data_IF_443357985123
#
_entry.id   IF_443357985123
#
_cell.length_a   1.000
_cell.length_b   1.000
_cell.length_c   1.000
_cell.angle_alpha   90.00
_cell.angle_beta   90.00
_cell.angle_gamma   90.00
#
_symmetry.space_group_name_H-M   'P 1'
#
loop_
_entity.id
_entity.type
_entity.pdbx_description
1 polymer ?
#
# COMPACT_ATOMS: atom_id res chain seq x y z
N UNK A 1 -10.02 40.94 10.18
CA UNK A 1 -10.97 40.17 9.63
C UNK A 1 -11.57 38.74 10.72
N UNK A 2 -12.76 38.81 10.55
CA UNK A 2 -13.13 37.87 11.80
C UNK A 2 -12.78 36.49 11.13
N UNK A 3 -12.50 35.83 12.29
CA UNK A 3 -12.55 34.51 12.13
C UNK A 3 -13.43 33.71 11.63
N UNK A 4 -13.53 33.30 10.13
CA UNK A 4 -14.70 32.01 9.95
C UNK A 4 -14.79 30.96 11.06
N UNK A 5 -15.58 31.38 12.32
CA UNK A 5 -15.64 29.96 12.77
C UNK A 5 -16.42 28.80 11.89
N UNK A 6 -15.76 27.82 11.68
CA UNK A 6 -16.14 26.20 11.01
C UNK A 6 -17.23 25.51 12.28
N UNK A 7 -17.42 25.27 12.14
CA UNK A 7 -18.21 24.37 12.85
C UNK A 7 -17.82 22.90 12.87
N UNK A 8 -17.56 22.36 13.64
CA UNK A 8 -16.83 21.00 13.91
C UNK A 8 -17.62 20.07 14.25
N UNK A 9 -18.09 19.22 14.05
CA UNK A 9 -18.53 17.86 14.83
C UNK A 9 -18.49 16.24 14.70
N UNK A 10 -18.14 15.29 15.51
CA UNK A 10 -18.10 13.91 15.01
C UNK A 10 -18.97 13.27 14.72
N UNK A 11 -18.52 12.24 14.00
CA UNK A 11 -19.76 11.87 12.75
C UNK A 11 -19.03 10.78 12.28
N UNK A 12 -20.11 9.59 11.61
CA UNK A 12 -19.87 8.47 10.99
C UNK A 12 -20.26 8.38 10.11
N UNK A 13 -19.53 8.68 8.81
CA UNK A 13 -19.58 8.95 7.34
C UNK A 13 -19.54 7.51 6.80
N UNK A 14 -20.95 7.32 5.67
CA UNK A 14 -21.11 5.99 4.83
C UNK A 14 -20.48 6.38 3.70
N UNK A 15 -19.30 6.20 2.66
CA UNK A 15 -19.42 6.52 1.29
C UNK A 15 -20.09 5.30 0.75
N UNK A 16 -20.79 5.34 -0.32
CA UNK A 16 -21.66 4.48 -0.71
C UNK A 16 -21.50 4.39 -2.54
N UNK A 17 -21.21 3.35 -3.41
CA UNK A 17 -20.70 3.67 -4.41
C UNK A 17 -21.37 2.17 -5.61
N UNK A 18 -21.84 2.64 -6.32
CA UNK A 18 -22.40 1.51 -7.87
C UNK A 18 -21.39 0.84 -8.60
N UNK A 19 -20.86 -0.50 -8.32
CA UNK A 19 -20.00 -1.35 -8.66
C UNK A 19 -21.13 -1.28 -10.90
N UNK A 20 -20.02 -0.99 -11.53
CA UNK A 20 -19.89 -1.24 -12.86
C UNK A 20 -21.04 -0.23 -13.77
N UNK A 21 -21.62 0.80 -12.72
CA UNK A 21 -22.55 2.13 -13.56
C UNK A 21 -22.06 2.81 -14.54
N UNK A 22 -20.74 2.78 -14.97
CA UNK A 22 -20.13 3.64 -16.52
C UNK A 22 -20.41 2.64 -17.57
N UNK A 23 -20.27 1.19 -17.05
CA UNK A 23 -20.45 0.04 -18.46
C UNK A 23 -22.08 -0.48 -18.31
N UNK A 24 -22.89 0.12 -17.47
CA UNK A 24 -24.32 -0.23 -17.65
C UNK A 24 -24.86 0.96 -18.00
N UNK A 25 -24.53 2.12 -17.87
CA UNK A 25 -24.60 3.50 -18.94
C UNK A 25 -24.17 3.45 -20.52
N UNK A 26 -23.00 2.90 -20.91
CA UNK A 26 -22.48 2.77 -22.06
C UNK A 26 -23.60 1.52 -23.00
N UNK A 27 -24.03 0.80 -22.28
CA UNK A 27 -24.78 -0.03 -22.82
C UNK A 27 -26.70 0.52 -22.98
N UNK A 28 -27.02 0.69 -21.70
CA UNK A 28 -28.57 1.14 -21.98
C UNK A 28 -28.85 2.29 -20.65
N UNK A 29 -28.45 3.76 -21.19
CA UNK A 29 -28.80 4.84 -20.24
C UNK A 29 -30.03 5.14 -19.29
N UNK A 30 -30.75 4.88 -19.94
CA UNK A 30 -32.36 5.30 -19.33
C UNK A 30 -32.53 3.87 -18.31
N UNK A 31 -32.33 3.08 -18.61
CA UNK A 31 -32.23 1.55 -17.68
C UNK A 31 -31.39 1.78 -16.59
N UNK A 32 -29.98 2.07 -17.03
CA UNK A 32 -29.14 1.73 -15.87
C UNK A 32 -29.63 3.68 -14.59
N UNK A 33 -30.31 4.39 -15.29
CA UNK A 33 -30.62 5.71 -14.47
C UNK A 33 -31.57 4.97 -13.95
N UNK A 34 -32.50 3.95 -14.11
CA UNK A 34 -33.65 3.72 -13.33
C UNK A 34 -33.63 2.59 -12.55
N UNK A 35 -32.40 2.08 -12.84
CA UNK A 35 -31.92 1.07 -12.32
C UNK A 35 -31.31 2.01 -10.57
N UNK A 36 -30.38 2.67 -10.57
CA UNK A 36 -29.65 3.59 -9.61
C UNK A 36 -30.76 4.06 -8.85
N UNK A 37 -32.03 4.87 -9.77
CA UNK A 37 -32.80 5.62 -9.07
C UNK A 37 -33.46 5.23 -8.01
N UNK A 38 -34.32 3.66 -8.54
CA UNK A 38 -35.04 2.71 -7.41
C UNK A 38 -33.68 2.07 -6.98
N UNK A 39 -32.78 2.29 -6.44
CA UNK A 39 -31.60 1.70 -5.92
C UNK A 39 -31.10 2.59 -4.58
N UNK A 40 -30.96 4.06 -5.03
CA UNK A 40 -30.76 5.02 -3.89
C UNK A 40 -31.31 5.51 -3.80
N UNK A 41 -33.18 5.11 -3.93
CA UNK A 41 -34.21 5.73 -2.96
C UNK A 41 -34.09 4.38 -1.91
N UNK A 42 -33.72 3.23 -2.22
CA UNK A 42 -33.92 2.35 -1.35
C UNK A 42 -33.00 2.73 0.05
N UNK A 43 -31.78 2.77 -0.51
CA UNK A 43 -30.68 3.30 0.33
C UNK A 43 -30.65 4.25 1.49
N UNK A 44 -31.28 5.18 0.59
CA UNK A 44 -31.91 7.06 1.16
C UNK A 44 -32.68 6.32 2.70
N UNK A 45 -34.06 5.74 2.22
CA UNK A 45 -34.64 5.47 3.42
C UNK A 45 -34.26 4.13 3.89
N UNK A 46 -33.42 3.45 4.13
CA UNK A 46 -33.23 2.65 5.05
C UNK A 46 -31.76 3.45 5.93
N UNK A 47 -31.17 4.11 5.50
CA UNK A 47 -30.47 5.25 6.37
C UNK A 47 -31.15 6.26 6.72
N UNK A 48 -32.32 7.03 6.08
CA UNK A 48 -33.39 7.78 7.38
C UNK A 48 -33.90 7.23 8.38
N UNK A 49 -34.50 5.81 8.02
CA UNK A 49 -35.38 5.02 9.27
C UNK A 49 -34.22 4.95 10.18
N UNK A 50 -33.03 4.67 9.58
CA UNK A 50 -31.56 3.87 10.60
C UNK A 50 -31.06 5.88 11.50
N UNK A 51 -31.82 7.15 11.55
CA UNK A 51 -31.78 7.98 12.08
C UNK A 51 -30.65 8.77 11.56
N UNK A 52 -29.60 8.73 9.81
CA UNK A 52 -28.92 8.75 9.17
C UNK A 52 -29.53 9.89 7.86
N UNK A 53 -28.74 10.85 7.90
CA UNK A 53 -28.98 11.66 7.04
C UNK A 53 -27.89 11.58 5.76
N UNK A 54 -28.39 11.94 4.50
CA UNK A 54 -28.15 11.62 3.53
C UNK A 54 -27.36 13.16 3.02
N UNK A 55 -25.99 13.08 2.53
CA UNK A 55 -25.46 14.11 2.16
C UNK A 55 -24.82 14.27 0.81
N UNK A 56 -24.49 14.97 0.18
CA UNK A 56 -22.58 15.14 -1.11
C UNK A 56 -23.26 14.26 -2.28
N UNK A 57 -24.37 14.16 -2.60
CA UNK A 57 -24.61 13.18 -3.83
C UNK A 57 -24.13 14.04 -4.97
N UNK A 58 -23.46 12.81 -5.42
CA UNK A 58 -22.66 13.53 -7.07
C UNK A 58 -22.38 11.98 -7.69
N UNK A 59 -23.05 12.32 -9.26
CA UNK A 59 -22.79 10.88 -9.92
C UNK A 59 -23.46 9.75 -10.06
N UNK A 60 -22.63 8.44 -9.13
CA UNK A 60 -23.22 7.13 -9.17
C UNK A 60 -22.94 7.28 -7.35
N UNK A 61 -21.78 7.74 -6.86
CA UNK A 61 -21.35 8.17 -5.85
C UNK A 61 -22.67 8.56 -4.58
N UNK A 62 -23.33 8.14 -3.22
CA UNK A 62 -23.77 8.27 -2.26
C UNK A 62 -23.19 8.53 -1.02
N UNK A 63 -23.56 9.52 -0.30
CA UNK A 63 -23.39 9.53 1.15
C UNK A 63 -23.88 10.03 2.16
N UNK A 64 -23.87 9.63 3.21
CA UNK A 64 -24.85 9.33 4.50
C UNK A 64 -23.52 9.55 5.96
N UNK A 65 -24.42 10.17 6.29
CA UNK A 65 -23.79 10.57 7.63
C UNK A 65 -24.81 10.14 9.13
N UNK A 66 -23.80 9.24 10.11
CA UNK A 66 -25.21 9.44 11.55
C UNK A 66 -24.11 9.79 12.29
N UNK A 67 -24.94 10.21 13.99
CA UNK A 67 -24.13 10.22 14.60
C UNK A 67 -23.43 9.11 15.18
N UNK A 68 -24.23 8.27 15.38
CA UNK A 68 -24.18 6.86 16.00
C UNK A 68 -23.66 5.57 15.19
N UNK A 69 -21.88 5.32 15.21
CA UNK A 69 -21.47 4.32 14.34
C UNK A 69 -22.22 3.25 14.51
N UNK A 70 -22.53 2.77 15.34
CA UNK A 70 -23.87 1.17 15.49
C UNK A 70 -25.08 1.55 14.42
N UNK A 71 -25.24 2.39 14.25
CA UNK A 71 -26.69 2.84 13.68
C UNK A 71 -26.57 2.70 12.04
N UNK A 72 -25.32 3.34 11.88
CA UNK A 72 -24.69 3.32 10.32
C UNK A 72 -24.22 2.02 10.11
N UNK A 73 -23.34 1.06 10.86
CA UNK A 73 -23.38 0.23 10.20
C UNK A 73 -24.13 -0.94 10.00
N UNK A 74 -25.44 -1.14 11.17
CA UNK A 74 -26.92 -2.12 10.88
C UNK A 74 -27.31 -1.35 9.79
N UNK A 75 -27.95 0.03 9.42
CA UNK A 75 -27.96 0.12 8.37
C UNK A 75 -27.61 -0.05 6.79
N UNK A 76 -26.23 0.18 7.10
CA UNK A 76 -25.03 -0.72 5.66
C UNK A 76 -25.51 -1.74 5.81
N UNK A 77 -25.41 -2.73 6.12
CA UNK A 77 -26.12 -4.36 6.36
C UNK A 77 -27.38 -4.59 5.72
N UNK A 78 -28.28 -4.03 6.54
CA UNK A 78 -29.83 -3.76 6.00
C UNK A 78 -30.02 -3.31 4.47
N UNK A 79 -29.59 -2.43 4.47
CA UNK A 79 -29.89 -2.01 2.64
C UNK A 79 -28.74 -3.08 2.14
N UNK A 80 -28.10 -3.20 2.19
CA UNK A 80 -26.87 -4.08 1.46
C UNK A 80 -27.64 -6.19 1.03
N UNK A 81 -28.78 -6.28 2.48
CA UNK A 81 -29.39 -7.16 2.34
C UNK A 81 -30.70 -7.28 1.29
N UNK A 82 -31.11 -6.25 1.28
CA UNK A 82 -32.31 -5.72 0.41
C UNK A 82 -31.67 -5.20 -1.11
N UNK A 83 -30.61 -4.51 -1.13
CA UNK A 83 -30.36 -5.11 -2.75
C UNK A 83 -29.60 -6.13 -3.37
N UNK A 84 -29.13 -6.75 -2.57
CA UNK A 84 -28.59 -8.58 -2.94
C UNK A 84 -30.08 -9.32 -3.31
N UNK A 85 -31.41 -9.22 -2.43
CA UNK A 85 -32.75 -9.35 -3.14
C UNK A 85 -32.95 -8.69 -3.87
N UNK A 86 -32.95 -7.22 -4.17
CA UNK A 86 -33.42 -7.05 -5.14
C UNK A 86 -32.26 -7.45 -7.23
N UNK A 87 -31.34 -7.40 -6.63
CA UNK A 87 -30.41 -7.98 -7.72
C UNK A 87 -30.61 -9.20 -8.35
N UNK A 88 -30.84 -9.98 -6.99
CA UNK A 88 -31.15 -11.62 -7.23
C UNK A 88 -32.38 -12.01 -8.60
N UNK A 89 -33.20 -11.03 -8.29
CA UNK A 89 -34.42 -11.01 -9.21
C UNK A 89 -34.06 -10.20 -10.61
N UNK A 90 -33.56 -9.95 -10.36
CA UNK A 90 -33.10 -8.95 -11.87
C UNK A 90 -32.22 -8.76 -13.33
N UNK A 91 -32.98 -8.81 -14.07
CA UNK A 91 -31.84 -9.51 -15.25
C UNK A 91 -30.34 -8.48 -15.62
N UNK A 92 -29.53 -9.43 -15.80
CA UNK A 92 -28.20 -8.98 -15.84
C UNK A 92 -28.07 -7.27 -15.76
N UNK A 93 -28.85 -6.94 -17.12
CA UNK A 93 -28.91 -5.60 -17.86
C UNK A 93 -29.08 -4.47 -16.62
N UNK A 94 -30.03 -5.01 -15.50
CA UNK A 94 -30.05 -4.13 -14.51
C UNK A 94 -29.78 -4.69 -13.04
N UNK A 95 -28.34 -5.56 -12.83
CA UNK A 95 -27.95 -6.27 -11.67
C UNK A 95 -26.64 -4.77 -10.92
N UNK A 96 -27.44 -4.46 -9.92
CA UNK A 96 -25.93 -3.41 -9.69
C UNK A 96 -25.72 -3.62 -8.36
N UNK A 97 -24.61 -3.57 -8.00
CA UNK A 97 -23.89 -4.30 -6.77
C UNK A 97 -23.37 -2.88 -6.26
N UNK A 98 -23.70 -2.77 -4.91
CA UNK A 98 -23.14 -1.63 -4.41
C UNK A 98 -22.10 -2.35 -3.28
N UNK A 99 -20.90 -0.74 -3.32
CA UNK A 99 -19.84 -0.64 -2.15
C UNK A 99 -19.93 0.13 -1.15
N UNK A 100 -19.78 -0.39 0.19
CA UNK A 100 -19.90 0.36 1.44
C UNK A 100 -18.58 0.82 1.73
N UNK A 101 -17.97 2.17 2.50
CA UNK A 101 -17.12 2.45 3.02
C UNK A 101 -17.78 2.93 4.20
N UNK A 102 -17.37 2.86 5.46
CA UNK A 102 -17.29 3.88 6.60
C UNK A 102 -15.87 3.82 7.36
N UNK A 103 -16.23 5.43 7.79
CA UNK A 103 -15.34 5.99 8.88
C UNK A 103 -16.22 6.87 9.91
N UNK A 104 -15.19 6.80 11.21
CA UNK A 104 -15.90 7.91 12.23
C UNK A 104 -14.85 8.73 12.38
N UNK A 105 -15.45 9.69 12.81
CA UNK A 105 -13.59 10.82 13.02
C UNK A 105 -14.77 12.11 12.62
N UNK A 106 -13.80 13.18 12.80
CA UNK A 106 -14.21 14.77 12.86
C UNK A 106 -14.57 15.29 11.45
N UNK A 107 -15.56 15.72 11.02
CA UNK A 107 -15.88 16.45 10.22
C UNK A 107 -16.43 18.15 10.13
N UNK A 108 -15.73 18.98 9.32
CA UNK A 108 -16.50 20.58 9.15
C UNK A 108 -17.96 20.29 8.12
N UNK A 109 -18.84 20.99 9.25
CA UNK A 109 -20.54 21.32 8.84
C UNK A 109 -19.82 22.64 8.17
N UNK A 110 -20.60 22.77 6.64
CA UNK A 110 -21.09 24.03 6.02
C UNK A 110 -22.33 23.58 5.64
N UNK A 111 -23.11 24.51 5.90
CA UNK A 111 -24.61 24.33 5.64
C UNK A 111 -25.24 22.61 5.94
N UNK A 112 -25.57 21.94 4.42
CA UNK A 112 -26.03 20.40 4.51
C UNK A 112 -24.40 19.44 3.64
N UNK A 113 -23.74 20.19 3.94
CA UNK A 113 -22.80 19.14 3.43
C UNK A 113 -21.24 18.88 4.38
N UNK A 114 -20.89 17.91 4.73
CA UNK A 114 -19.62 17.78 5.37
C UNK A 114 -17.96 17.08 4.49
N UNK A 115 -17.20 18.24 5.36
CA UNK A 115 -15.95 18.01 4.47
C UNK A 115 -15.26 17.27 5.65
N UNK A 116 -13.74 17.26 5.14
CA UNK A 116 -12.93 16.71 5.57
C UNK A 116 -11.92 15.01 5.36
N UNK A 117 -10.88 15.27 6.51
CA UNK A 117 -9.98 14.41 5.99
C UNK A 117 -10.77 12.84 6.45
N UNK A 118 -11.60 12.57 7.15
CA UNK A 118 -12.85 11.54 8.07
C UNK A 118 -13.93 11.27 6.84
N UNK A 119 -14.05 12.36 5.90
CA UNK A 119 -14.88 11.91 4.88
C UNK A 119 -14.19 11.45 3.71
N UNK A 120 -12.82 11.71 3.48
CA UNK A 120 -12.35 10.90 2.28
C UNK A 120 -11.92 9.75 2.74
N UNK A 121 -11.58 9.39 4.07
CA UNK A 121 -11.12 8.00 4.21
C UNK A 121 -12.15 7.07 4.14
N UNK A 122 -13.64 7.55 4.76
CA UNK A 122 -14.50 6.56 3.92
C UNK A 122 -14.94 6.35 2.29
N UNK A 123 -14.58 7.60 2.01
CA UNK A 123 -14.97 7.34 0.43
C UNK A 123 -13.62 6.59 -0.09
N UNK A 124 -12.42 6.05 0.41
CA UNK A 124 -11.60 5.47 0.36
C UNK A 124 -11.16 4.16 1.12
N UNK A 125 -12.10 3.74 1.63
CA UNK A 125 -12.56 2.61 1.87
C UNK A 125 -13.61 1.51 1.35
N UNK A 126 -14.21 2.53 0.55
CA UNK A 126 -15.54 2.09 0.04
C UNK A 126 -14.74 1.21 -1.56
N UNK A 127 -13.75 2.23 -1.82
CA UNK A 127 -13.16 1.20 -2.88
C UNK A 127 -12.21 -0.08 -2.60
N UNK A 128 -12.12 0.00 -1.27
CA UNK A 128 -11.80 -1.78 -1.21
C UNK A 128 -12.89 -2.68 -0.59
N UNK A 129 -14.12 -2.07 -0.23
CA UNK A 129 -14.83 -3.19 -0.58
C UNK A 129 -15.21 -3.95 -1.53
N UNK A 130 -15.41 -5.50 -1.45
CA UNK A 130 -15.61 -5.91 -2.82
C UNK A 130 -17.49 -6.02 -3.16
N UNK A 131 -18.28 -6.04 -4.00
CA UNK A 131 -19.16 -5.95 -4.20
C UNK A 131 -19.98 -6.47 -3.26
N UNK A 132 -21.26 -5.67 -2.83
CA UNK A 132 -22.25 -5.97 -1.64
C UNK A 132 -21.09 -6.10 -0.48
N UNK A 133 -19.98 -5.51 -0.36
CA UNK A 133 -19.71 -5.50 1.12
C UNK A 133 -19.76 -4.35 1.54
N UNK A 134 -19.17 -3.95 2.94
CA UNK A 134 -19.32 -3.31 4.03
C UNK A 134 -18.21 -3.37 4.69
N UNK A 135 -16.95 -2.10 4.34
CA UNK A 135 -15.72 -2.21 4.95
C UNK A 135 -15.78 -1.03 6.04
N UNK A 136 -15.12 -1.24 7.26
CA UNK A 136 -15.22 -0.13 8.32
C UNK A 136 -13.82 0.11 8.60
N UNK A 137 -13.74 1.83 8.93
CA UNK A 137 -11.97 1.69 9.62
C UNK A 137 -12.17 1.38 11.17
N UNK A 138 -10.46 1.21 11.47
CA UNK A 138 -10.56 0.86 12.69
C UNK A 138 -11.10 1.62 13.81
N UNK A 139 -11.40 3.09 13.29
CA UNK A 139 -11.98 4.08 14.73
C UNK A 139 -13.68 3.74 14.51
N UNK A 140 -13.92 3.36 13.02
CA UNK A 140 -15.62 2.77 13.44
C UNK A 140 -15.71 1.62 13.98
N UNK A 141 -14.73 0.24 14.14
CA UNK A 141 -14.44 -0.75 14.29
C UNK A 141 -14.44 -0.80 15.39
N UNK A 142 -13.63 0.03 16.18
CA UNK A 142 -13.49 0.28 17.85
C UNK A 142 -15.01 0.78 18.40
N UNK A 143 -15.76 0.97 17.76
CA UNK A 143 -16.91 1.97 18.40
C UNK A 143 -18.13 1.04 18.47
N UNK A 144 -17.82 -0.09 17.54
CA UNK A 144 -19.08 -0.91 17.09
C UNK A 144 -19.08 -2.13 17.47
N UNK A 145 -17.50 -2.79 17.64
CA UNK A 145 -17.22 -3.95 18.41
C UNK A 145 -17.66 -4.71 19.41
N UNK A 146 -18.11 -5.54 19.55
CA UNK A 146 -19.00 -6.54 20.52
C UNK A 146 -20.34 -5.68 21.27
N UNK A 147 -20.95 -4.52 19.94
CA UNK A 147 -22.16 -3.53 20.45
C UNK A 147 -22.98 -4.38 19.00
N UNK A 148 -22.83 -5.05 18.18
CA UNK A 148 -23.71 -5.51 17.17
C UNK A 148 -23.22 -7.07 16.96
N UNK A 149 -24.44 -7.59 16.92
CA UNK A 149 -24.08 -9.01 16.11
C UNK A 149 -23.86 -8.98 14.47
N UNK A 150 -22.71 -8.56 14.71
CA UNK A 150 -22.30 -8.78 13.15
C UNK A 150 -20.41 -9.55 13.26
N UNK A 151 -20.07 -10.03 12.33
CA UNK A 151 -19.06 -10.41 12.50
C UNK A 151 -17.76 -9.63 11.72
N UNK A 152 -16.74 -9.34 12.23
CA UNK A 152 -15.48 -8.34 11.50
C UNK A 152 -14.63 -9.36 11.05
N UNK A 153 -14.48 -9.80 10.06
CA UNK A 153 -13.02 -9.68 8.94
C UNK A 153 -12.07 -9.06 8.93
N UNK A 154 -10.65 -8.88 9.09
CA UNK A 154 -9.55 -7.77 9.62
C UNK A 154 -9.51 -8.40 7.67
N UNK A 155 -9.27 -6.80 7.19
CA UNK A 155 -9.14 -6.79 5.97
C UNK A 155 -7.18 -6.16 5.81
N UNK A 156 -6.73 -5.96 7.02
CA UNK A 156 -5.19 -5.13 7.21
C UNK A 156 -5.15 -3.75 7.03
N UNK A 157 -3.80 -3.07 6.73
CA UNK A 157 -4.24 -1.94 6.89
C UNK A 157 -3.70 -1.36 5.39
N UNK A 158 -4.33 -0.66 5.09
CA UNK A 158 -4.60 0.11 3.50
C UNK A 158 -4.11 1.79 3.55
N UNK A 159 -3.04 1.72 2.56
CA UNK A 159 -1.98 3.09 2.35
C UNK A 159 -3.79 3.90 1.40
N UNK A 160 -4.09 4.57 2.05
CA UNK A 160 -5.72 5.14 0.86
C UNK A 160 -4.41 6.84 0.40
N UNK A 161 -4.86 6.66 -1.07
CA UNK A 161 -4.34 8.13 -1.53
C UNK A 161 -4.66 9.06 -0.93
N UNK A 162 -3.60 10.46 -0.82
CA UNK A 162 -3.80 11.61 0.28
C UNK A 162 -3.68 11.09 1.84
N UNK A 163 -3.88 9.94 2.56
CA UNK A 163 -3.92 9.94 3.83
C UNK A 163 -2.00 9.52 3.75
N UNK A 164 -1.75 10.65 5.48
CA UNK A 164 -0.40 10.40 5.74
C UNK A 164 -0.55 9.19 6.29
N UNK A 165 -1.50 8.75 7.21
CA UNK A 165 -1.29 7.27 8.50
C UNK A 165 -2.31 6.29 7.46
N UNK A 166 -2.34 5.04 7.70
CA UNK A 166 -2.24 4.00 6.91
C UNK A 166 -3.72 3.69 7.89
N UNK A 167 -5.11 3.50 7.03
CA UNK A 167 -5.94 3.23 7.53
C UNK A 167 -6.34 1.86 7.71
N UNK A 168 -6.33 0.99 8.78
CA UNK A 168 -6.48 -0.20 9.38
C UNK A 168 -8.21 -0.35 9.09
N UNK A 169 -8.50 -1.87 8.04
CA UNK A 169 -9.70 -2.13 7.78
C UNK A 169 -10.51 -3.36 8.07
N UNK A 170 -11.76 -3.10 8.71
CA UNK A 170 -12.58 -4.77 8.67
C UNK A 170 -13.76 -5.07 8.05
N UNK A 171 -13.82 -5.49 7.32
CA UNK A 171 -15.21 -6.24 6.55
C UNK A 171 -16.13 -6.79 7.18
N UNK A 172 -17.12 -5.81 7.69
CA UNK A 172 -18.51 -6.34 8.56
C UNK A 172 -19.39 -7.26 7.71
N UNK A 173 -19.62 -8.63 8.43
CA UNK A 173 -20.38 -9.57 7.83
C UNK A 173 -21.88 -9.76 8.65
N UNK A 174 -22.69 -9.95 7.98
CA UNK A 174 -23.63 -10.77 9.01
C UNK A 174 -23.14 -12.24 9.78
N UNK A 175 -23.51 -12.38 10.43
CA UNK A 175 -23.40 -13.68 11.39
C UNK A 175 -24.44 -15.14 11.25
N UNK A 176 -23.56 -15.54 10.31
CA UNK A 176 -24.02 -16.92 9.22
C UNK A 176 -23.81 -16.73 7.77
N UNK A 177 -23.02 -16.07 7.49
CA UNK A 177 -22.46 -15.73 6.26
C UNK A 177 -21.60 -16.36 6.01
N UNK A 178 -20.68 -17.25 7.06
CA UNK A 178 -19.63 -18.36 6.89
C UNK A 178 -19.74 -19.48 5.86
N UNK A 179 -20.33 -18.61 4.68
CA UNK A 179 -20.40 -20.10 3.66
C UNK A 179 -20.94 -19.33 2.50
N UNK A 180 -19.91 -19.03 1.52
CA UNK A 180 -20.58 -19.58 0.34
C UNK A 180 -19.28 -19.01 -0.60
N UNK A 181 -18.22 -20.21 -0.68
CA UNK A 181 -17.28 -19.71 -1.97
C UNK A 181 -16.26 -18.66 -1.84
N UNK A 182 -15.08 -19.61 -1.10
CA UNK A 182 -13.84 -19.25 -2.12
C UNK A 182 -13.23 -20.67 -1.24
N UNK A 183 -12.79 -21.54 -2.24
CA UNK A 183 -12.43 -23.19 -1.82
C UNK A 183 -11.05 -23.15 -1.68
N UNK A 184 -10.35 -22.48 -1.02
CA UNK A 184 -8.69 -22.71 -0.41
C UNK A 184 -8.57 -22.45 1.34
N UNK A 185 -9.26 -22.60 1.82
CA UNK A 185 -8.42 -22.18 2.79
C UNK A 185 -9.18 -22.91 4.16
N UNK A 186 -8.69 -23.87 4.75
CA UNK A 186 -8.92 -24.89 5.84
C UNK A 186 -8.01 -24.46 6.29
N UNK A 187 -7.71 -24.46 8.37
CA UNK A 187 -6.90 -24.32 9.36
C UNK A 187 -5.50 -24.66 9.08
N UNK A 188 -4.57 -24.01 8.49
CA UNK A 188 -3.57 -24.56 9.07
C UNK A 188 -2.66 -23.85 10.48
N UNK A 189 -2.16 -24.38 11.49
CA UNK A 189 -1.81 -24.03 12.46
C UNK A 189 -0.78 -23.18 12.25
N UNK A 190 -0.57 -22.50 13.40
CA UNK A 190 0.23 -21.36 13.65
C UNK A 190 1.79 -21.81 13.33
N UNK A 191 2.96 -22.21 12.42
CA UNK A 191 4.03 -22.55 12.59
C UNK A 191 4.65 -21.35 11.86
N UNK A 192 5.77 -20.83 11.95
CA UNK A 192 6.45 -19.36 11.86
C UNK A 192 6.67 -19.65 10.06
N UNK A 193 5.84 -18.93 9.24
CA UNK A 193 5.92 -18.30 7.90
C UNK A 193 7.50 -18.00 7.79
N UNK A 194 8.67 -18.34 7.36
CA UNK A 194 9.57 -18.03 6.42
C UNK A 194 8.99 -17.25 5.45
N UNK A 195 9.53 -16.23 4.90
CA UNK A 195 9.15 -14.60 4.07
C UNK A 195 8.57 -15.56 2.69
N UNK A 196 7.36 -15.40 2.43
CA UNK A 196 6.92 -15.43 0.95
C UNK A 196 7.73 -15.27 0.02
N UNK A 197 8.44 -15.77 -0.51
CA UNK A 197 9.37 -15.55 -1.78
C UNK A 197 8.10 -14.70 -3.01
N UNK A 198 6.89 -14.66 -2.72
CA UNK A 198 6.14 -14.15 -3.60
C UNK A 198 5.97 -12.69 -3.50
N UNK A 199 6.29 -12.04 -2.39
CA UNK A 199 5.77 -10.63 -2.02
C UNK A 199 7.08 -9.84 -2.82
N UNK A 200 7.04 -8.99 -2.99
CA UNK A 200 7.73 -7.95 -3.67
C UNK A 200 8.46 -6.86 -2.41
N UNK A 201 9.87 -6.98 -2.95
CA UNK A 201 10.91 -6.65 -1.64
C UNK A 201 10.45 -5.44 -1.29
N UNK A 202 10.65 -5.66 0.72
CA UNK A 202 10.17 -4.19 0.87
C UNK A 202 11.49 -4.19 2.00
N UNK A 203 11.55 -2.67 2.57
CA UNK A 203 12.59 -2.63 2.99
C UNK A 203 11.96 -1.53 4.75
N UNK A 204 12.81 -2.40 5.97
CA UNK A 204 12.17 -1.41 7.37
C UNK A 204 13.69 -0.92 7.66
N UNK A 205 13.58 0.49 8.26
CA UNK A 205 14.74 1.16 8.82
C UNK A 205 14.02 1.63 9.87
N UNK A 206 15.15 0.96 10.73
CA UNK A 206 15.02 1.19 12.63
C UNK A 206 15.85 2.62 12.30
N UNK A 207 15.45 3.22 13.60
CA UNK A 207 16.15 4.44 14.15
C UNK A 207 17.81 4.04 14.87
N UNK A 208 18.62 4.78 14.26
CA UNK A 208 20.16 4.65 14.75
C UNK A 208 19.96 4.34 16.24
N UNK A 209 20.83 3.64 16.72
CA UNK A 209 20.57 3.00 18.13
C UNK A 209 22.16 3.91 18.77
N UNK A 210 21.83 5.07 19.61
CA UNK A 210 22.67 6.11 20.09
C UNK A 210 23.53 4.99 21.20
N UNK A 211 24.78 4.54 21.22
CA UNK A 211 25.58 4.08 22.41
C UNK A 211 26.34 4.61 23.78
N UNK A 212 26.15 6.29 23.38
CA UNK A 212 26.91 6.84 24.24
C UNK A 212 26.20 8.17 25.20
N UNK A 213 24.90 7.38 25.06
CA UNK A 213 24.18 8.33 26.23
C UNK A 213 23.71 9.76 25.81
N UNK A 214 24.46 10.32 24.75
CA UNK A 214 24.79 11.62 24.16
C UNK A 214 22.76 12.23 24.16
N UNK A 215 21.82 12.98 24.39
CA UNK A 215 20.86 13.24 23.28
C UNK A 215 20.73 13.84 22.18
N UNK A 216 21.89 14.90 21.97
CA UNK A 216 21.93 15.03 20.76
C UNK A 216 22.17 13.78 19.80
N UNK A 217 22.81 12.66 19.75
CA UNK A 217 23.17 11.76 19.29
C UNK A 217 21.49 10.85 18.82
N UNK A 218 20.88 10.94 19.62
CA UNK A 218 19.47 10.31 19.66
C UNK A 218 18.28 10.99 18.09
N UNK A 219 18.71 12.57 18.45
CA UNK A 219 18.01 13.08 17.21
C UNK A 219 18.61 12.90 16.18
N UNK A 220 19.88 12.55 15.82
CA UNK A 220 21.08 12.44 15.10
C UNK A 220 20.54 11.10 14.35
N UNK A 221 20.36 10.50 15.15
CA UNK A 221 19.49 9.19 14.80
C UNK A 221 18.68 8.67 14.13
N UNK A 222 17.47 9.49 14.79
CA UNK A 222 16.41 9.33 13.89
C UNK A 222 16.38 10.57 12.49
N UNK A 223 16.96 11.85 12.78
CA UNK A 223 17.13 11.76 11.45
C UNK A 223 17.81 11.37 10.16
N UNK A 224 18.73 10.75 10.79
CA UNK A 224 19.24 10.10 9.57
C UNK A 224 18.49 8.51 9.36
N UNK A 225 17.71 8.05 10.09
CA UNK A 225 16.53 6.81 9.40
C UNK A 225 15.65 7.64 9.04
N UNK A 226 15.12 8.80 9.00
CA UNK A 226 13.95 9.46 7.90
C UNK A 226 14.25 9.85 6.27
N UNK A 227 15.60 10.53 6.58
CA UNK A 227 16.13 10.54 5.62
C UNK A 227 16.09 9.79 4.29
N UNK A 228 16.75 8.14 5.00
CA UNK A 228 16.85 7.23 4.53
C UNK A 228 15.23 6.86 3.46
N UNK A 229 14.35 6.87 4.82
CA UNK A 229 13.13 6.59 4.16
C UNK A 229 12.70 7.14 3.32
N UNK A 230 13.00 8.69 3.61
CA UNK A 230 12.58 10.12 2.47
C UNK A 230 13.20 9.31 0.84
N UNK A 231 14.50 9.28 1.31
CA UNK A 231 15.13 9.25 -0.41
C UNK A 231 15.06 7.48 -1.06
N UNK A 232 14.80 6.39 0.00
CA UNK A 232 14.36 4.92 -0.57
C UNK A 232 13.27 4.98 -1.24
N UNK A 233 11.97 5.77 -0.84
CA UNK A 233 10.63 5.83 -0.72
C UNK A 233 10.29 6.86 -2.35
N UNK A 234 11.42 7.12 -2.80
CA UNK A 234 11.73 7.93 -4.09
C UNK A 234 11.59 7.06 -4.91
N UNK A 235 12.33 5.66 -4.52
CA UNK A 235 13.15 4.64 -5.49
C UNK A 235 10.94 3.43 -5.58
N UNK A 236 10.69 3.64 -6.81
CA UNK A 236 9.25 3.66 -6.57
C UNK A 236 9.41 1.72 -7.08
N UNK A 237 9.97 1.10 -6.94
CA UNK A 237 10.42 -0.49 -7.24
C UNK A 237 10.51 -1.04 -6.02
N UNK A 238 10.95 -0.27 -4.80
CA UNK A 238 11.39 -0.72 -3.33
C UNK A 238 10.25 0.27 -2.02
N UNK A 239 9.44 -0.67 -1.85
CA UNK A 239 8.64 -0.28 -1.01
C UNK A 239 9.38 -0.31 0.66
N UNK A 240 9.21 0.68 1.67
CA UNK A 240 9.44 1.21 2.18
C UNK A 240 9.07 1.27 3.60
N UNK A 241 9.11 0.65 4.91
CA UNK A 241 8.16 0.56 5.99
C UNK A 241 8.88 2.05 6.70
N UNK A 242 7.64 2.91 7.04
CA UNK A 242 7.43 3.91 7.56
C UNK A 242 8.09 4.14 8.74
N UNK A 243 8.74 5.31 9.30
CA UNK A 243 9.54 5.96 10.21
C UNK A 243 9.04 5.30 11.65
N UNK A 244 7.44 6.32 11.55
CA UNK A 244 7.03 5.32 12.96
C UNK A 244 6.40 4.19 13.49
N UNK A 245 6.79 3.09 12.43
CA UNK A 245 6.09 1.70 12.73
C UNK A 245 7.53 1.07 13.12
N UNK A 246 8.89 1.77 12.57
CA UNK A 246 10.03 1.24 13.07
C UNK A 246 10.41 1.96 14.42
N UNK A 247 9.98 2.95 15.26
CA UNK A 247 9.81 3.84 16.49
C UNK A 247 8.93 3.05 17.17
N UNK A 248 8.40 2.42 17.06
CA UNK A 248 7.85 1.39 18.29
C UNK A 248 8.81 0.02 18.81
N UNK A 249 10.07 0.08 18.18
CA UNK A 249 10.94 -0.83 18.15
C UNK A 249 12.28 -0.39 19.13
N UNK A 250 12.22 0.71 19.47
CA UNK A 250 13.18 1.66 19.88
C UNK A 250 14.09 1.01 21.08
N UNK A 251 13.06 0.71 22.00
CA UNK A 251 12.88 0.20 23.35
C UNK A 251 13.09 -1.41 23.64
N UNK A 252 12.58 -1.99 22.19
CA UNK A 252 12.98 -3.57 22.78
C UNK A 252 14.11 -4.34 22.58
N UNK A 253 14.05 -5.58 23.47
CA UNK A 253 15.36 -6.31 23.38
C UNK A 253 14.99 -7.23 22.09
N UNK A 254 14.57 -7.01 20.86
CA UNK A 254 14.29 -7.53 19.44
C UNK A 254 15.64 -7.11 18.82
N UNK A 255 15.96 -8.48 18.24
CA UNK A 255 16.87 -8.38 17.16
C UNK A 255 16.37 -7.93 15.82
N UNK A 256 17.07 -7.19 14.93
CA UNK A 256 16.53 -6.16 13.99
C UNK A 256 16.03 -7.25 13.22
N UNK A 257 16.12 -8.01 12.77
CA UNK A 257 15.70 -9.31 12.01
C UNK A 257 13.95 -9.28 12.68
N UNK A 258 13.78 -10.01 13.76
CA UNK A 258 12.82 -9.41 14.19
C UNK A 258 11.87 -8.68 14.41
N UNK A 259 12.32 -7.47 14.38
CA UNK A 259 11.55 -6.16 14.45
C UNK A 259 11.46 -6.49 12.75
N UNK A 260 12.03 -6.48 11.73
CA UNK A 260 11.62 -6.64 10.01
C UNK A 260 10.54 -7.91 9.98
N UNK A 261 10.51 -9.21 10.83
CA UNK A 261 9.66 -9.87 10.53
C UNK A 261 8.22 -9.09 10.86
N UNK A 262 8.20 -8.55 12.37
CA UNK A 262 6.96 -7.57 12.56
C UNK A 262 6.21 -7.20 11.78
N UNK A 263 7.02 -6.09 11.36
CA UNK A 263 6.95 -5.52 10.49
C UNK A 263 6.46 -5.72 8.43
N UNK A 264 6.57 -6.96 8.36
CA UNK A 264 6.71 -7.34 7.53
C UNK A 264 7.54 -7.20 5.91
N UNK A 265 8.73 -6.58 6.37
CA UNK A 265 9.90 -6.20 6.18
C UNK A 265 10.79 -7.01 5.62
N UNK A 266 11.35 -7.36 4.40
CA UNK A 266 12.36 -8.70 4.05
C UNK A 266 13.71 -7.86 4.21
N UNK A 267 13.85 -6.97 4.11
CA UNK A 267 15.27 -6.22 4.63
C UNK A 267 14.69 -5.60 5.41
N UNK A 268 16.00 -5.32 6.58
CA UNK A 268 15.87 -4.50 7.79
C UNK A 268 17.40 -4.10 7.62
N UNK A 269 17.23 -2.95 7.58
CA UNK A 269 18.58 -1.54 8.27
C UNK A 269 18.22 -1.03 9.55
N UNK A 270 19.44 -1.21 9.80
CA UNK A 270 20.18 -0.81 11.42
C UNK A 270 21.19 -0.29 11.71
N UNK A 271 21.28 0.60 12.51
CA UNK A 271 22.56 0.94 12.63
C UNK A 271 22.91 2.04 14.24
N UNK A 272 24.02 1.93 14.53
CA UNK A 272 24.71 2.62 15.86
C UNK A 272 25.12 4.06 15.83
N UNK A 273 24.82 4.95 16.73
CA UNK A 273 25.98 5.67 16.61
C UNK A 273 26.46 5.93 17.78
N UNK A 274 28.26 5.87 17.78
CA UNK A 274 29.23 6.15 18.90
C UNK A 274 29.87 7.48 18.37
N UNK A 275 29.82 8.38 19.80
CA UNK A 275 30.82 9.28 19.85
C UNK A 275 32.25 8.83 20.76
N UNK A 276 33.38 9.53 19.93
CA UNK A 276 34.52 9.34 20.39
C UNK A 276 35.69 9.90 20.49
N UNK A 277 36.40 10.59 21.30
CA UNK A 277 36.61 12.18 21.42
C UNK A 277 36.27 12.93 20.48
N UNK A 278 37.03 13.37 19.80
CA UNK A 278 36.87 14.30 18.54
C UNK A 278 36.30 13.98 17.35
N UNK A 279 35.64 12.17 17.27
CA UNK A 279 34.77 11.50 15.95
C UNK A 279 33.65 10.49 16.32
N UNK A 280 32.75 11.39 15.40
CA UNK A 280 31.60 10.96 14.98
C UNK A 280 31.51 9.26 14.33
N UNK A 281 30.91 8.00 14.64
CA UNK A 281 31.37 6.72 13.81
C UNK A 281 29.48 6.25 13.93
N UNK A 282 29.12 6.35 12.93
CA UNK A 282 28.23 5.26 12.15
C UNK A 282 28.15 4.09 11.43
N UNK A 283 27.71 3.13 12.32
CA UNK A 283 27.68 1.96 11.41
C UNK A 283 26.57 1.08 10.98
N UNK A 284 26.27 1.13 10.27
CA UNK A 284 25.15 0.66 9.44
C UNK A 284 25.28 -0.86 8.84
N UNK A 285 24.15 -1.34 9.36
CA UNK A 285 24.18 -2.98 8.94
C UNK A 285 22.36 -3.25 8.05
N UNK A 286 22.50 -3.91 6.99
CA UNK A 286 21.25 -4.56 6.17
C UNK A 286 21.26 -6.04 6.62
N UNK A 287 20.44 -6.60 6.82
CA UNK A 287 20.12 -7.69 7.17
C UNK A 287 18.70 -8.30 6.52
N UNK A 288 18.40 -9.65 5.90
CA UNK A 288 17.40 -10.23 5.85
C UNK A 288 16.23 -10.64 6.96
N UNK A 289 15.02 -10.19 7.18
CA UNK A 289 14.25 -10.65 7.83
C UNK A 289 14.03 -11.79 8.38
N UNK A 290 14.26 -12.44 7.22
CA UNK A 290 13.66 -14.27 7.29
C UNK A 290 14.70 -15.44 8.48
N UNK A 291 15.90 -14.69 8.08
CA UNK A 291 16.99 -16.02 8.73
C UNK A 291 17.96 -14.81 9.29
N UNK A 292 18.06 -13.49 9.32
CA UNK A 292 18.73 -12.64 10.15
C UNK A 292 20.19 -12.36 9.78
N UNK A 293 20.46 -13.24 7.79
CA UNK A 293 21.23 -13.10 7.39
C UNK A 293 21.93 -11.52 6.90
N UNK A 294 23.02 -11.08 7.40
CA UNK A 294 23.56 -10.09 7.20
C UNK A 294 23.82 -9.60 5.60
N UNK A 295 23.29 -8.55 4.90
CA UNK A 295 23.43 -8.24 3.11
C UNK A 295 24.38 -7.54 3.02
N UNK A 296 24.67 -6.68 3.80
CA UNK A 296 25.76 -5.86 4.17
C UNK A 296 26.08 -4.68 5.01
N UNK A 297 27.45 -4.23 5.34
CA UNK A 297 27.61 -3.52 6.65
C UNK A 297 28.45 -2.94 5.92
N UNK A 298 28.56 -1.57 6.74
CA UNK A 298 29.73 -0.39 6.42
C UNK A 298 29.82 0.55 7.55
N UNK A 299 31.01 1.20 7.79
CA UNK A 299 31.02 1.72 8.68
C UNK A 299 31.45 3.27 8.42
N UNK A 300 31.19 4.14 8.84
CA UNK A 300 31.42 6.14 8.45
C UNK A 300 31.74 6.39 9.81
N UNK A 301 33.34 7.12 9.18
CA UNK A 301 33.98 7.48 10.35
C UNK A 301 33.59 9.28 9.95
N UNK A 302 33.81 10.22 11.04
CA UNK A 302 33.89 11.46 10.89
C UNK A 302 33.91 12.33 11.74
N UNK A 303 34.83 13.35 11.48
CA UNK A 303 35.35 14.25 12.64
C UNK A 303 33.16 14.99 13.65
N UNK A 304 33.71 15.43 14.67
CA UNK A 304 32.80 15.79 15.14
C UNK A 304 32.39 17.19 14.15
N UNK A 305 33.27 17.89 13.82
CA UNK A 305 33.40 19.28 13.73
C UNK A 305 31.88 19.10 12.22
N UNK A 306 32.39 18.11 11.48
CA UNK A 306 31.67 17.78 10.31
C UNK A 306 30.39 16.90 10.22
N UNK A 307 29.93 16.15 12.07
CA UNK A 307 28.32 15.87 12.17
C UNK A 307 27.46 16.29 11.04
N UNK A 308 26.82 16.96 11.04
CA UNK A 308 26.31 17.91 9.99
C UNK A 308 26.39 17.69 8.61
N UNK A 309 27.41 17.44 8.40
CA UNK A 309 28.29 16.50 6.89
C UNK A 309 27.62 14.93 6.83
N UNK A 310 27.64 14.56 8.02
CA UNK A 310 27.64 12.71 7.90
C UNK A 310 25.92 12.43 7.95
N UNK A 311 25.40 13.74 8.44
CA UNK A 311 23.40 13.78 8.02
C UNK A 311 23.23 13.85 6.50
N UNK A 312 23.76 14.99 5.97
CA UNK A 312 23.52 15.13 4.54
C UNK A 312 24.10 14.27 3.42
N UNK A 313 25.60 14.02 3.90
CA UNK A 313 26.03 13.00 2.81
C UNK A 313 25.87 11.84 2.95
N UNK A 314 25.41 11.30 4.36
CA UNK A 314 25.20 9.81 4.61
C UNK A 314 23.99 9.45 3.81
N UNK A 315 23.14 10.49 3.74
CA UNK A 315 21.44 10.11 4.06
C UNK A 315 21.57 9.63 2.07
N UNK A 316 22.15 10.38 1.46
CA UNK A 316 22.20 10.47 0.31
C UNK A 316 23.18 9.12 -0.53
N UNK A 317 23.88 8.90 0.34
CA UNK A 317 24.96 7.96 0.09
C UNK A 317 24.60 6.78 0.59
N UNK A 318 23.92 6.47 1.58
CA UNK A 318 22.77 5.26 2.02
C UNK A 318 21.94 4.64 0.99
N UNK A 319 21.17 6.14 0.55
CA UNK A 319 19.86 5.66 -0.37
C UNK A 319 20.73 4.88 -1.39
N UNK A 320 21.60 5.54 -2.21
CA UNK A 320 22.42 4.75 -3.18
C UNK A 320 22.76 3.57 -2.87
N UNK A 321 23.12 3.49 -1.90
CA UNK A 321 24.02 1.68 -1.52
C UNK A 321 22.70 0.93 -1.50
N UNK A 322 22.24 1.45 -0.70
CA UNK A 322 21.27 0.11 0.59
C UNK A 322 20.08 -0.13 -0.90
N UNK A 323 19.71 1.02 -1.88
CA UNK A 323 19.12 0.22 -3.00
C UNK A 323 19.67 -0.44 -3.57
N UNK A 324 20.66 -0.35 -4.39
CA UNK A 324 21.38 -1.12 -5.30
C UNK A 324 21.68 -2.33 -4.17
N UNK A 325 21.91 -2.47 -2.86
CA UNK A 325 22.15 -3.95 -2.31
C UNK A 325 20.89 -4.74 -2.11
N UNK A 326 20.06 -4.04 -2.66
CA UNK A 326 18.16 -4.79 -2.10
C UNK A 326 18.56 -5.29 -3.25
N UNK A 327 18.41 -4.43 -4.96
CA UNK A 327 18.57 -4.37 -6.38
C UNK A 327 19.27 -6.17 -6.46
N UNK A 328 20.82 -6.04 -5.89
CA UNK A 328 21.46 -6.94 -6.09
C UNK A 328 20.90 -8.38 -5.43
N UNK A 329 20.46 -8.31 -4.14
CA UNK A 329 20.09 -9.27 -3.31
C UNK A 329 18.84 -10.16 -3.82
N UNK A 330 17.80 -9.09 -4.25
CA UNK A 330 16.47 -9.69 -5.14
C UNK A 330 16.71 -10.25 -6.29
N UNK A 331 17.69 -9.57 -7.47
CA UNK A 331 18.22 -10.44 -8.53
C UNK A 331 19.14 -11.52 -8.49
N UNK A 332 19.58 -11.36 -7.75
CA UNK A 332 20.45 -13.01 -7.22
C UNK A 332 19.32 -13.86 -6.68
N UNK A 333 18.50 -13.32 -6.21
CA UNK A 333 16.86 -14.45 -5.67
C UNK A 333 16.39 -15.04 -6.95
N UNK A 334 16.01 -13.98 -7.70
CA UNK A 334 15.13 -14.62 -9.09
C UNK A 334 15.92 -15.48 -10.03
N UNK A 335 17.43 -15.59 -9.84
CA UNK A 335 18.27 -16.76 -10.35
C UNK A 335 17.76 -17.75 -9.72
N UNK A 336 18.22 -17.89 -8.42
CA UNK A 336 17.56 -19.42 -7.84
C UNK A 336 16.06 -19.80 -8.00
N UNK A 337 15.03 -19.13 -8.26
CA UNK A 337 13.51 -19.75 -8.46
C UNK A 337 13.52 -20.11 -9.97
N UNK A 338 13.11 -20.77 -10.55
CA UNK A 338 12.71 -21.55 -12.07
C UNK A 338 12.56 -20.67 -12.52
N UNK A 339 12.77 -20.41 -13.56
CA UNK A 339 11.98 -19.58 -14.66
C UNK A 339 10.35 -19.58 -14.94
N UNK A 340 9.96 -20.86 -14.60
CA UNK A 340 8.44 -20.69 -15.15
C UNK A 340 7.78 -20.11 -13.89
N UNK A 341 8.23 -19.94 -12.59
CA UNK A 341 7.57 -19.72 -11.53
C UNK A 341 8.05 -18.25 -11.13
N UNK A 342 8.58 -17.15 -11.67
CA UNK A 342 8.78 -16.03 -11.31
C UNK A 342 7.35 -15.32 -11.53
N UNK A 343 7.38 -14.54 -10.56
CA UNK A 343 6.25 -13.37 -10.40
C UNK A 343 6.37 -12.10 -11.41
N UNK A 344 5.41 -11.54 -12.10
CA UNK A 344 5.82 -10.57 -13.28
C UNK A 344 6.74 -9.17 -12.57
N UNK A 345 7.20 -9.21 -11.58
CA UNK A 345 7.83 -8.10 -10.68
C UNK A 345 9.24 -8.70 -11.06
N UNK A 346 9.58 -10.38 -10.70
CA UNK A 346 10.85 -10.89 -11.12
C UNK A 346 11.22 -11.36 -12.29
N UNK A 347 10.13 -11.28 -13.17
CA UNK A 347 10.32 -11.71 -14.92
C UNK A 347 10.82 -10.38 -15.21
N UNK A 348 10.53 -8.97 -14.51
CA UNK A 348 10.84 -7.41 -14.89
C UNK A 348 12.36 -7.82 -14.43
N UNK A 349 12.87 -7.99 -13.03
CA UNK A 349 13.99 -7.99 -13.01
C UNK A 349 15.05 -8.72 -13.55
N UNK A 350 15.08 -9.89 -13.82
CA UNK A 350 15.44 -10.31 -14.64
C UNK A 350 15.50 -9.92 -16.31
N UNK A 351 15.13 -9.47 -16.71
CA UNK A 351 14.89 -8.40 -17.99
C UNK A 351 15.75 -7.82 -17.95
N UNK A 352 15.66 -6.54 -17.27
CA UNK A 352 16.57 -5.69 -16.68
C UNK A 352 17.75 -5.82 -16.42
N UNK A 353 17.96 -6.98 -15.95
CA UNK A 353 19.07 -7.63 -15.69
C UNK A 353 20.12 -7.53 -16.68
N UNK A 354 19.56 -8.89 -17.84
CA UNK A 354 20.05 -8.50 -19.38
C UNK A 354 20.29 -7.54 -20.09
N UNK A 355 19.14 -6.41 -19.68
CA UNK A 355 19.00 -5.37 -20.56
C UNK A 355 20.32 -4.43 -20.00
N UNK A 356 20.95 -4.72 -18.84
CA UNK A 356 21.90 -3.93 -18.57
C UNK A 356 23.35 -3.79 -18.74
N UNK A 357 23.72 -5.50 -19.80
CA UNK A 357 24.80 -5.65 -20.21
C UNK A 357 24.56 -5.54 -21.30
N UNK A 358 23.71 -5.25 -22.28
CA UNK A 358 24.01 -4.47 -23.44
C UNK A 358 24.53 -5.27 -24.83
N UNK A 359 24.40 -7.03 -24.64
CA UNK A 359 25.01 -8.12 -25.52
C UNK A 359 23.27 -8.01 -26.37
N UNK A 360 23.54 -8.58 -27.82
CA UNK A 360 23.04 -9.01 -28.59
C UNK A 360 22.18 -10.61 -28.04
N UNK A 361 22.82 -11.54 -27.38
CA UNK A 361 22.46 -12.31 -26.85
C UNK A 361 21.26 -12.04 -25.15
N UNK A 362 21.81 -11.00 -24.54
CA UNK A 362 21.30 -10.66 -23.58
C UNK A 362 20.16 -10.15 -23.52
N UNK A 363 20.27 -9.08 -24.61
CA UNK A 363 18.61 -8.42 -25.19
C UNK A 363 17.96 -8.77 -25.81
N UNK A 364 18.29 -10.04 -26.34
CA UNK A 364 17.53 -10.95 -26.52
C UNK A 364 16.25 -11.57 -25.77
N UNK A 365 17.48 -11.92 -24.71
CA UNK A 365 16.97 -12.32 -23.19
C UNK A 365 16.27 -11.71 -22.69
N UNK A 366 16.31 -10.40 -22.42
CA UNK A 366 15.50 -9.52 -21.78
C UNK A 366 14.17 -9.53 -22.21
N UNK A 367 14.15 -9.32 -23.76
CA UNK A 367 12.67 -9.08 -24.33
C UNK A 367 11.95 -10.81 -24.14
N UNK A 368 12.79 -11.59 -24.13
CA UNK A 368 11.61 -12.98 -23.50
C UNK A 368 10.85 -12.88 -22.06
N UNK A 369 11.78 -12.10 -21.46
CA UNK A 369 11.45 -11.95 -19.91
C UNK A 369 10.36 -10.51 -20.08
N UNK A 370 10.60 -10.15 -20.83
CA UNK A 370 9.50 -9.23 -20.97
C UNK A 370 8.26 -9.42 -21.30
N UNK A 371 8.25 -10.44 -22.30
CA UNK A 371 7.09 -10.94 -23.12
C UNK A 371 6.22 -11.67 -22.16
N UNK A 372 7.08 -12.58 -21.24
CA UNK A 372 6.54 -13.49 -20.57
C UNK A 372 6.11 -12.61 -19.39
N UNK A 373 6.37 -11.65 -18.54
CA UNK A 373 5.68 -10.87 -17.58
C UNK A 373 4.23 -10.18 -18.38
N UNK A 374 4.71 -9.52 -19.49
CA UNK A 374 3.46 -9.11 -20.22
C UNK A 374 1.91 -10.20 -20.44
N UNK A 375 2.83 -11.60 -21.12
CA UNK A 375 1.68 -12.97 -21.04
C UNK A 375 0.52 -12.55 -19.31
N UNK A 376 1.52 -12.60 -18.54
CA UNK A 376 0.62 -12.79 -17.01
C UNK A 376 -0.40 -11.23 -16.74
N UNK A 377 0.69 -10.14 -17.08
CA UNK A 377 -0.05 -9.17 -16.67
C UNK A 377 0.04 -7.85 -17.99
N UNK A 378 -0.95 -8.35 -19.04
CA UNK A 378 -1.13 -7.38 -20.18
C UNK A 378 -1.35 -5.73 -19.94
N UNK A 379 -1.66 -5.11 -18.81
CA UNK A 379 -2.36 -3.61 -18.51
C UNK A 379 -1.64 -3.57 -17.84
N UNK A 380 0.06 -4.29 -17.40
CA UNK A 380 0.91 -3.50 -15.94
C UNK A 380 1.35 -2.23 -17.22
N UNK A 381 1.45 -1.20 -16.13
CA UNK A 381 1.67 0.08 -17.26
C UNK A 381 3.32 0.07 -17.03
N UNK A 382 4.20 -1.03 -16.27
CA UNK A 382 5.83 -0.95 -15.50
C UNK A 382 5.96 -2.13 -16.94
N UNK A 383 5.28 -3.20 -17.23
CA UNK A 383 5.90 -4.08 -18.32
C UNK A 383 5.64 -2.88 -19.90
N UNK A 384 4.60 -2.79 -20.50
CA UNK A 384 4.50 -1.65 -21.22
C UNK A 384 5.95 -1.02 -21.64
N UNK A 385 6.28 0.07 -20.30
CA UNK A 385 7.52 0.43 -20.41
C UNK A 385 8.78 0.08 -20.96
N UNK A 386 8.96 -1.11 -20.20
CA UNK A 386 9.71 -1.98 -20.54
C UNK A 386 10.29 -2.88 -21.68
N UNK A 387 8.94 -3.38 -22.55
CA UNK A 387 8.85 -3.34 -23.84
C UNK A 387 8.94 -2.09 -24.50
N UNK A 388 8.51 -0.96 -24.19
CA UNK A 388 8.89 0.40 -25.31
C UNK A 388 9.76 0.52 -25.21
N UNK A 389 10.89 0.23 -24.30
CA UNK A 389 11.79 0.92 -23.97
C UNK A 389 13.07 -0.07 -24.62
N UNK A 390 12.65 -1.14 -24.79
CA UNK A 390 13.40 -2.53 -25.28
C UNK A 390 13.48 -2.21 -27.16
N UNK A 391 12.03 -2.16 -27.34
CA UNK A 391 11.99 -1.74 -28.66
C UNK A 391 12.72 -0.45 -29.28
N UNK A 392 12.22 1.08 -28.57
CA UNK A 392 13.30 2.05 -29.20
C UNK A 392 15.11 1.76 -29.10
N UNK A 393 15.46 0.98 -27.87
CA UNK A 393 16.50 0.76 -27.92
C UNK A 393 16.94 -0.31 -29.00
N UNK A 394 15.98 -0.64 -29.99
CA UNK A 394 16.36 -1.97 -30.82
C UNK A 394 16.54 -1.43 -31.82
N UNK A 395 15.65 -0.24 -31.90
CA UNK A 395 15.53 0.78 -33.20
C UNK A 395 16.13 1.46 -33.54
N UNK A 396 17.00 2.07 -32.43
CA UNK A 396 17.76 2.88 -32.13
C UNK A 396 19.56 1.94 -32.87
N UNK A 397 19.86 1.01 -32.09
CA UNK A 397 20.86 -0.22 -32.82
C UNK A 397 20.95 -0.07 -34.20
N UNK A 398 19.31 -0.32 -34.28
CA UNK A 398 19.28 -1.14 -35.94
C UNK A 398 19.09 0.39 -37.07
N UNK A 399 19.59 1.57 -36.47
CA UNK A 399 19.45 2.56 -37.72
C UNK A 399 21.01 2.85 -38.56
N UNK A 400 21.76 2.37 -37.40
CA UNK A 400 23.29 2.10 -38.63
C UNK A 400 24.55 0.94 -38.40
N UNK A 401 24.76 -0.04 -39.01
CA UNK A 401 25.32 -1.60 -38.71
C UNK A 401 27.48 -0.90 -38.72
N UNK A 402 27.39 0.08 -38.54
CA UNK A 402 28.88 0.76 -38.44
C UNK A 402 29.88 1.11 -37.53
N UNK A 403 28.19 1.73 -36.29
CA UNK A 403 29.28 1.86 -35.14
C UNK A 403 29.64 1.33 -33.91
N UNK A 404 28.98 -0.04 -34.24
CA UNK A 404 28.97 -0.88 -33.20
C UNK A 404 29.91 -2.45 -32.97
N UNK A 405 31.07 -2.13 -34.06
CA UNK A 405 32.26 -2.83 -34.15
C UNK A 405 33.29 -2.54 -32.81
N UNK A 406 33.15 -1.68 -31.79
CA UNK A 406 33.76 -1.62 -30.69
C UNK A 406 33.01 -2.13 -29.55
N UNK A 407 33.15 -3.60 -29.26
CA UNK A 407 32.66 -3.74 -27.84
C UNK A 407 32.83 -2.34 -27.06
N UNK A 408 32.09 -2.19 -26.57
CA UNK A 408 32.35 -1.09 -25.22
C UNK A 408 32.85 -2.52 -24.05
N UNK A 409 33.60 -2.40 -23.91
CA UNK A 409 34.96 -2.05 -23.26
C UNK A 409 35.04 -1.40 -22.26
N UNK A 410 34.69 -1.72 -20.59
CA UNK A 410 34.57 -1.08 -19.68
C UNK A 410 35.84 -0.95 -19.41
N UNK A 411 36.70 0.21 -18.71
CA UNK A 411 37.75 -0.02 -18.60
C UNK A 411 37.34 0.08 -16.89
#
# INVERSE_FOLDING_TARGET
MAERQFRRQFATILSIDAVGFSQLMGMNDEEALDAFRERAGLITRECENAGGRMFGIAGDSLMAEFGNPVDAVRAALAFQQALEALNAKAPDTRRMPFRVGINTGDVIVEDDRLFGHDVNIAARLQEKAQPHGVVVSATTWQHVNGRLAVDFLELGTFSLKNMREPVRAYQARRPGEAGQSDPASQPTQVAPAGASAAQQPSVAILPFANQTGDRDLDYLGDAIAEDIILGLSNMRWLPVISGASSRQFVDGELVPSAVGRSLGARYVVSGRLTRAADMLRLAVTMEESTNGRVIWSRRFDRPESQARELHDAAGVELVAILGGEVDRAEQARTFQIPWEDLQTWQLLARGRFHMSRRTSADTTLALDFFNRAYARDPNSSTVLSELAWWHFWQGFVSLEPHHFGKTIEFA
#
